data_IF_473958212966
#
_entry.id   IF_473958212966
#
_cell.length_a   1.000
_cell.length_b   1.000
_cell.length_c   1.000
_cell.angle_alpha   90.00
_cell.angle_beta   90.00
_cell.angle_gamma   90.00
#
_symmetry.space_group_name_H-M   'P 1'
#
loop_
_entity.id
_entity.type
_entity.pdbx_description
1 polymer ?
#
# COMPACT_ATOMS: atom_id res chain seq x y z
N UNK A 1 -6.38 0.18 -19.95
CA UNK A 1 -5.76 1.13 -18.43
C UNK A 1 -6.53 0.33 -17.09
N UNK A 2 -6.50 -0.90 -16.57
CA UNK A 2 -7.16 -0.95 -15.38
C UNK A 2 -5.73 -1.68 -14.56
N UNK A 3 -4.83 -2.37 -15.35
CA UNK A 3 -3.12 -2.43 -14.58
C UNK A 3 -3.09 -1.01 -14.04
N UNK A 4 -2.65 -0.09 -14.90
CA UNK A 4 -1.95 1.29 -14.20
C UNK A 4 -2.52 1.78 -13.05
N UNK A 5 -4.39 1.84 -13.22
CA UNK A 5 -5.16 2.32 -12.42
C UNK A 5 -5.00 1.66 -10.77
N UNK A 6 -4.67 0.26 -10.41
CA UNK A 6 -4.05 -1.05 -9.38
C UNK A 6 -2.74 -0.40 -9.47
N UNK A 7 -1.54 -0.37 -10.02
CA UNK A 7 -0.85 0.03 -9.39
C UNK A 7 -0.82 1.74 -8.78
N UNK A 8 -1.26 2.12 -9.23
CA UNK A 8 -1.05 3.79 -8.65
C UNK A 8 -2.11 3.43 -7.23
N UNK A 9 -3.23 2.84 -7.43
CA UNK A 9 -4.12 2.49 -5.93
C UNK A 9 -3.35 1.92 -4.74
N UNK A 10 -2.47 0.58 -5.76
CA UNK A 10 -0.98 0.06 -4.67
C UNK A 10 -0.19 0.96 -4.05
N UNK A 11 -0.06 2.01 -4.71
CA UNK A 11 1.28 2.82 -4.15
C UNK A 11 0.77 3.82 -3.53
N UNK A 12 -0.82 4.19 -3.61
CA UNK A 12 -1.30 5.10 -2.32
C UNK A 12 -1.59 4.55 -0.87
N UNK A 13 -1.75 3.32 -1.12
CA UNK A 13 -1.85 2.55 -0.25
C UNK A 13 -0.58 2.24 0.83
N UNK A 14 0.75 2.29 0.16
CA UNK A 14 2.33 2.27 0.67
C UNK A 14 2.57 3.71 0.86
N UNK A 15 2.03 4.55 0.67
CA UNK A 15 2.36 5.96 0.97
C UNK A 15 1.20 5.82 2.33
N UNK A 16 0.39 5.77 2.15
CA UNK A 16 -0.65 5.96 3.57
C UNK A 16 0.19 5.13 4.49
N UNK A 17 0.01 3.74 4.63
CA UNK A 17 1.06 2.98 5.66
C UNK A 17 2.18 3.34 6.17
N UNK A 18 3.45 3.86 5.55
CA UNK A 18 4.50 4.41 5.16
C UNK A 18 4.37 5.44 6.31
N UNK A 19 3.93 6.43 5.97
CA UNK A 19 3.44 7.95 6.53
C UNK A 19 2.79 7.78 8.17
N UNK A 20 2.16 6.43 8.34
CA UNK A 20 1.68 6.44 9.36
C UNK A 20 2.82 5.62 10.48
N UNK A 21 3.86 5.15 9.71
CA UNK A 21 4.58 4.77 10.56
C UNK A 21 5.97 5.46 10.65
N UNK A 22 5.85 6.36 10.33
CA UNK A 22 6.86 7.51 10.60
C UNK A 22 6.23 8.76 11.50
N UNK A 23 5.29 8.70 11.42
CA UNK A 23 4.08 9.65 12.93
C UNK A 23 4.39 8.59 13.91
N UNK A 24 4.50 9.32 15.13
CA UNK A 24 4.87 8.42 16.23
C UNK A 24 3.60 8.41 17.00
N UNK A 25 2.78 9.08 16.83
CA UNK A 25 1.11 9.09 17.21
C UNK A 25 -0.09 7.87 16.44
N UNK A 26 0.66 6.98 16.08
CA UNK A 26 0.15 6.10 15.23
C UNK A 26 -0.67 4.94 15.75
N UNK A 27 -2.24 5.44 15.69
CA UNK A 27 -3.53 4.43 16.44
C UNK A 27 -3.58 3.03 16.47
N UNK A 28 -2.49 2.44 15.67
CA UNK A 28 -2.52 1.12 15.13
C UNK A 28 -1.27 -0.10 15.68
N UNK A 29 -0.56 0.59 16.26
CA UNK A 29 0.33 0.63 17.30
C UNK A 29 1.26 -0.53 16.45
N UNK A 30 1.42 0.00 15.44
CA UNK A 30 3.38 -0.95 14.05
C UNK A 30 2.44 -1.96 13.64
N UNK A 31 1.50 -2.74 14.02
CA UNK A 31 0.98 -4.04 13.53
C UNK A 31 0.02 -3.58 12.26
N UNK A 32 -1.12 -2.94 12.56
CA UNK A 32 -1.65 -2.15 11.16
C UNK A 32 -1.23 -1.50 10.36
N UNK A 33 0.29 -0.87 10.85
CA UNK A 33 0.86 0.10 9.30
C UNK A 33 1.72 -1.36 8.79
N UNK A 34 2.24 -1.79 9.62
CA UNK A 34 2.68 -3.07 8.84
C UNK A 34 1.97 -4.11 7.69
N UNK A 35 0.30 -4.09 8.09
CA UNK A 35 0.00 -5.07 7.11
C UNK A 35 -0.56 -3.99 6.01
N UNK A 36 -1.14 -2.89 6.10
CA UNK A 36 -1.44 -1.85 5.24
C UNK A 36 0.07 -1.97 3.94
N UNK A 37 0.78 -1.90 4.44
CA UNK A 37 2.13 -1.42 3.83
C UNK A 37 2.17 -3.09 2.95
N UNK A 38 2.32 -4.30 3.34
CA UNK A 38 2.16 -5.44 2.66
C UNK A 38 1.06 -5.83 1.92
N UNK A 39 -0.48 -5.03 2.38
CA UNK A 39 -1.47 -4.81 0.91
C UNK A 39 -1.01 -3.78 -0.21
N UNK A 40 -0.67 -3.14 0.00
CA UNK A 40 -0.31 -2.02 -0.61
C UNK A 40 0.89 -2.84 -1.82
N UNK A 41 1.71 -3.64 -1.10
CA UNK A 41 2.76 -3.99 -2.39
C UNK A 41 1.91 -4.96 -3.19
N UNK A 42 1.43 -6.15 -2.05
CA UNK A 42 0.32 -7.00 -2.82
C UNK A 42 -0.33 -6.73 -4.17
N UNK A 43 -1.44 -5.68 -3.52
CA UNK A 43 -2.22 -5.15 -4.76
C UNK A 43 -1.47 -4.18 -5.89
N UNK A 44 -0.13 -3.81 -5.55
CA UNK A 44 0.83 -3.21 -6.74
C UNK A 44 0.95 -4.04 -7.81
N UNK A 45 1.59 -5.22 -6.84
CA UNK A 45 2.23 -6.29 -7.99
C UNK A 45 1.36 -7.57 -8.76
N UNK A 46 -0.08 -7.65 -7.78
CA UNK A 46 -1.24 -7.58 -8.71
C UNK A 46 -1.69 -6.58 -9.72
N UNK A 47 -1.25 -5.29 -9.91
CA UNK A 47 -1.98 -3.97 -10.68
C UNK A 47 -1.02 -4.72 -11.73
N UNK A 48 0.75 -4.82 -11.15
CA UNK A 48 1.39 -5.41 -12.75
C UNK A 48 1.16 -6.42 -13.30
N UNK A 49 1.12 -7.72 -12.81
CA UNK A 49 0.46 -8.81 -13.26
C UNK A 49 -0.60 -9.00 -14.19
N UNK A 50 -1.78 -7.48 -13.78
CA UNK A 50 -2.75 -7.19 -14.60
C UNK A 50 -2.72 -6.87 -16.16
N UNK A 51 -1.47 -5.83 -15.82
CA UNK A 51 -1.36 -5.08 -17.47
C UNK A 51 -0.42 -5.83 -18.45
N UNK A 52 0.10 -6.40 -18.16
CA UNK A 52 0.62 -8.04 -18.81
C UNK A 52 -0.43 -8.52 -19.22
#
# INVERSE_FOLDING_TARGET
MQGLKRILFGIAIILIGGFFLISPDSSLGGWGELVCFISGIGLGISGLKCDE
#
